data_IF_421877632393
#
_entry.id   IF_421877632393
#
_cell.length_a   1.000
_cell.length_b   1.000
_cell.length_c   1.000
_cell.angle_alpha   90.00
_cell.angle_beta   90.00
_cell.angle_gamma   90.00
#
_symmetry.space_group_name_H-M   'P 1'
#
loop_
_entity.id
_entity.type
_entity.pdbx_description
1 polymer ?
#
# COMPACT_ATOMS: atom_id res chain seq x y z
N UNK A 1 5.72 1.39 5.66
CA UNK A 1 5.29 0.31 5.37
C UNK A 1 4.41 0.09 6.38
N UNK A 2 3.20 -0.26 6.20
CA UNK A 2 2.26 -0.01 7.61
C UNK A 2 1.68 -1.59 7.79
N UNK A 3 1.20 -1.82 6.67
CA UNK A 3 0.67 -4.00 7.04
C UNK A 3 1.66 -4.36 6.00
N UNK A 4 2.08 -5.79 6.57
CA UNK A 4 2.34 -6.69 5.49
C UNK A 4 1.83 -7.97 5.73
N UNK A 5 1.26 -8.69 4.51
CA UNK A 5 0.38 -9.96 4.57
C UNK A 5 0.29 -10.80 3.32
N UNK A 6 -0.24 -11.94 3.75
CA UNK A 6 0.09 -12.47 2.35
C UNK A 6 -1.07 -13.12 1.81
N UNK A 7 -0.90 -13.07 0.57
CA UNK A 7 -2.20 -13.30 -0.07
C UNK A 7 -2.23 -14.72 -0.64
N UNK A 8 -3.07 -15.53 -0.27
CA UNK A 8 -2.74 -17.28 -0.48
C UNK A 8 -2.90 -17.27 -1.71
N UNK A 9 -4.49 -16.70 -2.64
CA UNK A 9 -4.74 -16.91 -3.76
C UNK A 9 -4.25 -16.36 -5.38
N UNK A 10 -3.17 -15.34 -4.98
CA UNK A 10 -2.04 -14.99 -5.32
C UNK A 10 -1.28 -15.26 -5.29
N UNK A 11 -0.78 -16.28 -4.37
CA UNK A 11 0.68 -16.56 -3.85
C UNK A 11 1.67 -15.75 -3.72
N UNK A 12 1.53 -14.57 -3.30
CA UNK A 12 2.33 -13.12 -2.89
C UNK A 12 2.33 -12.72 -1.18
N UNK A 13 3.41 -12.53 -1.31
CA UNK A 13 3.77 -11.33 0.05
C UNK A 13 3.32 -10.29 -0.37
N UNK A 14 2.66 -9.28 0.36
CA UNK A 14 2.16 -8.60 -0.09
C UNK A 14 2.46 -7.01 1.20
N UNK A 15 2.85 -5.98 0.75
CA UNK A 15 3.51 -4.68 1.45
C UNK A 15 2.22 -3.81 1.18
N UNK A 16 1.69 -3.35 2.37
CA UNK A 16 0.69 -2.76 1.97
C UNK A 16 1.10 -1.07 2.47
N UNK A 17 0.51 0.08 1.61
CA UNK A 17 1.00 1.47 2.83
C UNK A 17 -0.58 1.92 2.64
N UNK A 18 -0.64 2.57 3.75
CA UNK A 18 -2.24 3.10 3.83
C UNK A 18 -1.80 4.53 4.06
N UNK A 19 -2.88 5.71 3.24
CA UNK A 19 -2.83 6.95 3.08
C UNK A 19 -4.01 7.29 3.72
N UNK A 20 -4.34 8.31 4.89
CA UNK A 20 -5.38 9.22 5.10
C UNK A 20 -5.45 10.32 4.72
N UNK A 21 -7.17 10.42 4.21
CA UNK A 21 -7.22 12.16 4.22
C UNK A 21 -8.76 12.41 5.11
N UNK A 22 -8.62 13.81 5.29
CA UNK A 22 -9.72 14.40 6.03
C UNK A 22 -10.09 15.34 4.94
N UNK A 23 -11.47 16.30 5.30
CA UNK A 23 -11.58 17.52 4.70
C UNK A 23 -12.27 16.81 3.65
N UNK A 24 -12.93 18.26 3.09
CA UNK A 24 -13.44 18.41 1.36
C UNK A 24 -12.69 18.67 0.67
N UNK A 25 -12.82 18.70 -0.94
CA UNK A 25 -12.14 18.65 -1.89
C UNK A 25 -11.21 18.89 -1.99
N UNK A 26 -10.35 17.59 -1.58
CA UNK A 26 -9.06 17.31 -1.47
C UNK A 26 -9.11 16.13 -2.76
N UNK A 27 -8.13 15.65 -3.35
CA UNK A 27 -8.10 14.75 -4.05
C UNK A 27 -7.65 13.45 -3.36
N UNK A 28 -7.98 12.42 -4.40
CA UNK A 28 -7.63 11.08 -3.80
C UNK A 28 -6.42 10.74 -2.97
N UNK A 29 -6.48 10.21 -2.00
CA UNK A 29 -5.47 9.68 -0.68
C UNK A 29 -4.08 9.03 -2.00
N UNK A 30 -4.69 8.11 -2.69
CA UNK A 30 -3.99 7.53 -3.26
C UNK A 30 -2.87 8.66 -4.56
N UNK A 31 -3.22 9.73 -5.26
CA UNK A 31 -2.66 10.17 -5.48
C UNK A 31 -1.46 10.52 -5.50
N UNK A 32 -0.91 10.84 -3.64
CA UNK A 32 0.27 10.72 -3.21
C UNK A 32 1.24 9.58 -3.31
N UNK A 33 0.57 8.95 -3.68
CA UNK A 33 1.98 7.72 -4.08
C UNK A 33 2.58 7.83 -6.02
N UNK A 34 3.47 8.59 -5.21
CA UNK A 34 4.20 8.85 -6.71
C UNK A 34 4.86 8.11 -7.34
N UNK A 35 5.72 8.04 -8.72
CA UNK A 35 6.48 7.05 -9.38
C UNK A 35 8.06 6.87 -8.53
N UNK A 36 8.41 8.05 -7.65
CA UNK A 36 9.40 8.09 -6.56
C UNK A 36 9.39 7.27 -5.67
N UNK A 37 7.84 7.24 -4.66
CA UNK A 37 7.32 6.77 -3.75
C UNK A 37 7.69 5.45 -3.75
N UNK A 38 6.99 4.92 -5.14
CA UNK A 38 6.76 3.61 -5.51
C UNK A 38 8.04 2.68 -5.08
N UNK A 39 9.20 3.49 -6.13
CA UNK A 39 10.44 2.70 -6.18
C UNK A 39 11.04 2.94 -4.95
N UNK A 40 10.84 4.00 -4.00
CA UNK A 40 11.13 3.89 -2.63
C UNK A 40 10.68 2.49 -1.57
N UNK A 41 9.39 2.33 -2.24
CA UNK A 41 8.48 1.10 -1.18
C UNK A 41 8.96 0.23 -1.89
N UNK A 42 9.88 -0.37 -2.96
CA UNK A 42 9.79 -1.79 -3.16
C UNK A 42 10.92 -1.63 -2.78
N UNK A 43 12.43 -0.32 -2.93
CA UNK A 43 13.62 -0.70 -1.60
C UNK A 43 13.25 -1.24 -0.49
N UNK A 44 12.29 -0.83 -0.05
CA UNK A 44 12.05 -0.96 1.59
C UNK A 44 11.55 -2.53 1.65
N UNK A 45 11.31 -2.61 1.21
CA UNK A 45 10.15 -4.18 1.11
C UNK A 45 11.48 -5.40 0.75
N UNK A 46 12.12 -5.35 -0.20
CA UNK A 46 13.49 -5.64 -0.39
C UNK A 46 14.18 -5.81 0.93
N UNK A 47 14.66 -4.74 1.35
CA UNK A 47 15.45 -4.34 2.46
C UNK A 47 14.90 -5.84 3.84
N UNK A 48 13.34 -5.58 3.65
CA UNK A 48 12.64 -5.93 4.72
C UNK A 48 12.92 -7.67 4.75
N UNK A 49 12.83 -8.07 3.36
CA UNK A 49 12.59 -9.41 3.37
C UNK A 49 14.40 -9.86 3.77
N UNK A 50 15.38 -9.27 3.01
CA UNK A 50 16.92 -9.73 3.38
C UNK A 50 16.94 -9.27 4.85
N UNK A 51 16.49 -8.62 5.56
CA UNK A 51 16.77 -8.56 7.72
C UNK A 51 16.01 -9.53 7.81
N UNK A 52 14.96 -9.83 7.32
CA UNK A 52 13.89 -11.35 8.04
C UNK A 52 13.99 -12.94 7.29
N UNK A 53 15.28 -12.01 5.87
CA UNK A 53 15.83 -14.40 5.63
C UNK A 53 14.17 -14.51 5.47
N UNK A 54 13.50 -13.45 4.55
CA UNK A 54 12.09 -14.49 4.17
C UNK A 54 12.10 -14.31 2.54
N UNK A 55 12.09 -15.49 2.08
CA UNK A 55 11.95 -15.63 0.32
C UNK A 55 10.51 -15.65 0.39
N UNK A 56 10.40 -15.19 -0.75
CA UNK A 56 9.00 -14.24 -1.22
C UNK A 56 8.97 -14.67 -2.89
N UNK A 57 7.78 -15.75 -3.54
CA UNK A 57 8.14 -16.10 -4.87
C UNK A 57 7.76 -15.26 -5.23
N UNK A 58 6.31 -14.47 -5.24
CA UNK A 58 5.77 -13.04 -5.33
C UNK A 58 6.06 -11.86 -4.40
N UNK A 59 6.27 -11.10 -4.86
CA UNK A 59 6.02 -9.31 -4.18
C UNK A 59 4.88 -8.58 -4.75
N UNK A 60 4.20 -7.96 -3.69
CA UNK A 60 3.68 -7.49 -4.26
C UNK A 60 3.16 -5.98 -3.12
N UNK A 61 3.07 -4.91 -4.19
CA UNK A 61 2.97 -3.40 -3.12
C UNK A 61 1.35 -3.01 -3.34
N UNK A 62 0.89 -2.94 -2.42
CA UNK A 62 -0.68 -2.31 -2.41
C UNK A 62 -0.94 -0.82 -1.79
N UNK A 63 -1.72 -0.33 -2.22
CA UNK A 63 -1.85 1.25 -1.65
C UNK A 63 -3.44 0.72 -1.48
N UNK A 64 -3.93 1.18 0.22
CA UNK A 64 -5.51 1.66 0.84
C UNK A 64 -5.47 3.15 1.10
N UNK A 65 -6.63 3.80 0.73
CA UNK A 65 -6.97 5.29 0.90
C UNK A 65 -7.93 5.23 1.18
N UNK A 66 -7.93 5.97 2.68
CA UNK A 66 -8.97 6.20 3.52
C UNK A 66 -9.20 7.16 3.59
N UNK A 67 -10.57 7.62 3.16
CA UNK A 67 -11.15 8.79 2.89
C UNK A 67 -11.99 9.53 4.12
N UNK A 68 -11.80 10.24 4.90
CA UNK A 68 -12.63 10.56 6.36
C UNK A 68 -13.60 11.50 6.23
N UNK A 69 -14.36 12.22 6.31
CA UNK A 69 -15.73 12.99 6.12
C UNK A 69 -16.62 13.07 7.19
N UNK A 70 -16.77 14.51 7.67
CA UNK A 70 -17.38 14.79 8.64
C UNK A 70 -19.10 13.93 8.86
N UNK A 71 -19.21 13.10 9.27
CA UNK A 71 -20.80 12.87 9.37
C UNK A 71 -21.12 11.66 8.22
N UNK A 72 -19.76 10.70 7.83
CA UNK A 72 -20.09 10.27 6.72
C UNK A 72 -19.03 9.18 7.07
N UNK A 73 -19.75 7.75 7.04
CA UNK A 73 -18.74 6.43 6.95
C UNK A 73 -17.44 6.68 6.45
N UNK A 74 -16.22 6.49 6.77
CA UNK A 74 -15.27 6.24 5.88
C UNK A 74 -15.32 5.54 4.63
N UNK A 75 -14.35 6.11 3.11
CA UNK A 75 -14.63 5.26 2.21
C UNK A 75 -12.63 4.78 2.34
N UNK A 76 -13.24 3.89 1.59
CA UNK A 76 -11.69 3.07 1.75
C UNK A 76 -11.83 1.85 0.19
N UNK A 77 -10.45 2.52 -0.33
CA UNK A 77 -10.14 2.05 -1.58
C UNK A 77 -9.07 1.67 -1.67
N UNK A 78 -9.32 0.17 -1.90
CA UNK A 78 -7.63 -0.82 -2.10
C UNK A 78 -7.44 -1.37 -3.21
N UNK A 79 -6.16 -0.56 -3.58
CA UNK A 79 -5.59 -0.62 -5.06
C UNK A 79 -4.42 -2.13 -5.21
N UNK A 80 -4.61 -2.60 -5.52
CA UNK A 80 -3.66 -3.93 -5.68
C UNK A 80 -2.61 -3.68 -6.51
N UNK A 81 -1.09 -3.90 -6.61
CA UNK A 81 -0.24 -3.85 -7.45
C UNK A 81 0.07 -1.90 -7.83
N UNK A 82 0.60 -1.53 -6.95
CA UNK A 82 1.13 -0.18 -7.59
C UNK A 82 2.21 0.11 -8.54
N UNK A 83 2.79 -0.80 -8.29
CA UNK A 83 4.13 -0.31 -9.09
C UNK A 83 3.96 -1.44 -10.26
N UNK A 84 2.62 -2.10 -10.76
CA UNK A 84 2.79 -2.36 -12.06
C UNK A 84 2.58 -1.61 -12.88
#
# INVERSE_FOLDING_TARGET
LDIIAHDPDAGALVFIEVKCRSGLGFGDPLEAVTWRKRKKLRQLCLLWLAEHRIRADRLRIDAIGVLLRPGEKPVVNHVRGIEE
#
